data_IF_842739767392
#
_entry.id   IF_842739767392
#
_cell.length_a   1.000
_cell.length_b   1.000
_cell.length_c   1.000
_cell.angle_alpha   90.00
_cell.angle_beta   90.00
_cell.angle_gamma   90.00
#
_symmetry.space_group_name_H-M   'P 1'
#
loop_
_entity.id
_entity.type
_entity.pdbx_description
1 polymer ?
#
# COMPACT_ATOMS: atom_id res chain seq x y z
N UNK A 1 39.21 15.54 -30.07
CA UNK A 1 38.46 15.87 -30.09
C UNK A 1 37.24 14.89 -30.77
N UNK A 2 35.96 14.52 -30.17
CA UNK A 2 35.24 13.82 -30.57
C UNK A 2 35.09 14.30 -32.53
N UNK A 3 35.09 13.45 -33.35
CA UNK A 3 34.51 13.41 -34.33
C UNK A 3 33.11 14.12 -34.81
N UNK A 4 32.58 14.72 -35.21
CA UNK A 4 31.13 15.12 -35.61
C UNK A 4 30.21 13.98 -35.70
N UNK A 5 30.72 13.44 -36.35
CA UNK A 5 30.26 12.10 -37.32
C UNK A 5 29.88 11.29 -35.76
N UNK A 6 30.92 10.71 -35.15
CA UNK A 6 30.44 10.11 -33.84
C UNK A 6 29.76 10.57 -32.74
N UNK A 7 29.16 12.07 -32.84
CA UNK A 7 28.24 12.52 -32.15
C UNK A 7 27.35 12.48 -32.29
N UNK A 8 27.31 12.35 -33.87
CA UNK A 8 25.52 12.36 -34.74
C UNK A 8 25.27 11.22 -33.80
N UNK A 9 26.08 9.65 -34.62
CA UNK A 9 25.84 8.85 -34.23
C UNK A 9 25.15 7.81 -32.86
N UNK A 10 26.15 8.77 -32.05
CA UNK A 10 25.73 8.62 -30.44
C UNK A 10 24.00 9.23 -30.28
N UNK A 11 24.36 10.53 -30.61
CA UNK A 11 22.56 11.29 -30.35
C UNK A 11 21.87 10.23 -30.65
N UNK A 12 21.37 9.95 -32.19
CA UNK A 12 20.68 8.88 -33.14
C UNK A 12 20.33 7.64 -32.36
N UNK A 13 21.54 6.97 -31.72
CA UNK A 13 21.15 5.73 -31.35
C UNK A 13 20.98 6.04 -29.22
N UNK A 14 21.17 7.21 -29.12
CA UNK A 14 20.37 7.65 -27.18
C UNK A 14 19.03 7.72 -27.76
N UNK A 15 18.48 9.17 -28.87
CA UNK A 15 16.80 9.10 -29.29
C UNK A 15 16.29 7.60 -30.11
N UNK A 16 16.64 6.84 -29.66
CA UNK A 16 16.17 6.02 -30.29
C UNK A 16 15.61 4.88 -29.07
N UNK A 17 16.72 4.90 -28.10
CA UNK A 17 16.72 4.40 -27.01
C UNK A 17 15.57 4.96 -25.71
N UNK A 18 15.81 6.37 -26.23
CA UNK A 18 15.00 7.16 -25.57
C UNK A 18 12.87 7.10 -25.93
N UNK A 19 12.97 6.81 -27.28
CA UNK A 19 11.35 6.86 -27.91
C UNK A 19 10.95 5.01 -27.58
N UNK A 20 11.96 4.10 -27.12
CA UNK A 20 11.71 2.73 -26.94
C UNK A 20 10.82 2.79 -25.55
N UNK A 21 11.78 3.51 -24.42
CA UNK A 21 11.35 3.79 -22.74
C UNK A 21 9.85 4.52 -22.91
N UNK A 22 10.21 5.04 -23.58
CA UNK A 22 8.81 6.25 -24.02
C UNK A 22 8.00 5.52 -24.42
N UNK A 23 7.97 4.70 -25.23
CA UNK A 23 6.71 3.81 -25.74
C UNK A 23 6.15 3.10 -24.51
N UNK A 24 7.21 2.07 -24.11
CA UNK A 24 7.18 1.16 -22.84
C UNK A 24 6.16 2.16 -21.79
N UNK A 25 6.65 3.66 -21.60
CA UNK A 25 6.28 4.17 -20.42
C UNK A 25 4.36 4.43 -20.99
N UNK A 26 4.79 4.70 -21.87
CA UNK A 26 3.34 5.08 -23.02
C UNK A 26 1.89 4.06 -22.21
N UNK A 27 2.45 2.77 -22.85
CA UNK A 27 1.78 1.53 -22.69
C UNK A 27 1.49 1.50 -21.39
N UNK A 28 2.49 1.48 -20.39
CA UNK A 28 2.17 1.24 -18.99
C UNK A 28 1.07 2.26 -18.38
N UNK A 29 1.14 3.86 -18.86
CA UNK A 29 0.39 5.09 -18.01
C UNK A 29 -1.06 4.48 -18.81
N UNK A 30 -1.34 3.84 -19.52
CA UNK A 30 -2.62 3.54 -20.79
C UNK A 30 -3.26 2.39 -20.02
N UNK A 31 -2.55 1.57 -19.23
CA UNK A 31 -3.10 0.28 -18.49
C UNK A 31 -3.53 0.62 -17.26
N UNK A 32 -3.61 1.86 -16.59
CA UNK A 32 -4.32 2.60 -15.60
C UNK A 32 -5.29 2.76 -15.98
N UNK A 33 -6.25 2.21 -15.06
CA UNK A 33 -7.93 1.93 -14.95
C UNK A 33 -8.00 3.97 -15.61
N UNK A 34 -9.14 4.00 -16.25
CA UNK A 34 -9.98 5.14 -16.26
C UNK A 34 -8.61 6.56 -17.11
N UNK A 35 -7.53 5.75 -17.37
CA UNK A 35 -6.64 6.38 -18.63
C UNK A 35 -6.86 6.37 -20.01
N UNK A 36 -6.91 7.39 -20.69
CA UNK A 36 -7.21 7.69 -22.13
C UNK A 36 -6.34 8.26 -22.99
N UNK A 37 -5.93 7.49 -23.98
CA UNK A 37 -4.79 8.75 -24.94
C UNK A 37 -5.08 9.80 -25.36
N UNK A 38 -6.40 10.49 -24.59
CA UNK A 38 -6.56 11.40 -24.88
C UNK A 38 -5.93 12.56 -23.86
N UNK A 39 -5.87 12.22 -23.01
CA UNK A 39 -5.18 12.53 -21.51
C UNK A 39 -3.92 12.62 -21.42
N UNK A 40 -3.27 12.40 -22.53
CA UNK A 40 -1.21 12.49 -22.57
C UNK A 40 -1.60 13.46 -23.41
N UNK A 41 -0.59 14.29 -22.90
CA UNK A 41 0.31 15.17 -23.44
C UNK A 41 0.78 14.80 -24.71
N UNK A 42 0.54 15.73 -26.01
CA UNK A 42 1.94 15.67 -27.01
C UNK A 42 3.16 15.67 -27.04
N UNK A 43 3.90 14.90 -27.08
CA UNK A 43 5.10 14.59 -27.14
C UNK A 43 6.02 14.80 -28.35
N UNK A 44 7.52 15.08 -28.57
CA UNK A 44 8.02 14.90 -29.65
C UNK A 44 8.55 13.84 -29.18
N UNK A 45 9.08 13.37 -30.48
CA UNK A 45 10.01 11.97 -30.76
C UNK A 45 11.31 11.73 -29.65
N UNK A 46 11.66 11.22 -28.65
CA UNK A 46 12.84 10.80 -28.12
C UNK A 46 12.54 11.66 -27.31
N UNK A 47 11.47 12.16 -27.01
CA UNK A 47 11.47 13.27 -25.66
C UNK A 47 10.70 11.75 -24.75
N UNK A 48 10.69 11.90 -23.49
CA UNK A 48 9.80 10.98 -22.43
C UNK A 48 8.94 12.06 -21.39
N UNK A 49 8.04 11.25 -20.93
CA UNK A 49 6.99 12.16 -20.40
C UNK A 49 7.61 12.58 -19.04
N UNK A 50 6.91 13.92 -18.52
CA UNK A 50 7.19 14.22 -17.40
C UNK A 50 6.15 14.33 -16.31
N UNK A 51 6.39 14.49 -14.85
CA UNK A 51 4.97 14.21 -14.32
C UNK A 51 4.18 15.76 -14.37
N UNK A 52 5.20 16.42 -14.27
CA UNK A 52 4.79 18.37 -14.65
C UNK A 52 4.07 18.35 -15.87
N UNK A 53 3.86 17.68 -17.37
CA UNK A 53 3.28 17.77 -18.16
C UNK A 53 2.06 17.17 -18.07
N UNK A 54 1.48 16.58 -16.92
CA UNK A 54 0.03 15.65 -17.10
C UNK A 54 -0.69 17.09 -16.04
N UNK A 55 -2.15 16.76 -16.66
CA UNK A 55 -3.06 17.47 -15.45
C UNK A 55 -3.19 16.56 -14.58
N UNK A 56 -4.05 17.52 -13.71
CA UNK A 56 -4.19 16.91 -12.55
C UNK A 56 -4.93 16.00 -12.54
N UNK A 57 -6.32 15.63 -13.36
CA UNK A 57 -7.00 14.13 -13.02
C UNK A 57 -6.04 13.39 -13.32
N UNK A 58 -5.44 13.15 -14.15
CA UNK A 58 -3.93 11.94 -15.07
C UNK A 58 -3.27 11.48 -13.78
N UNK A 59 -2.57 12.86 -13.61
CA UNK A 59 -1.77 12.64 -11.97
C UNK A 59 -2.62 12.00 -10.87
N UNK A 60 -3.53 12.31 -10.40
CA UNK A 60 -4.59 11.41 -9.34
C UNK A 60 -4.73 9.90 -9.68
N UNK A 61 -5.30 9.93 -11.27
CA UNK A 61 -5.10 8.32 -11.81
C UNK A 61 -3.90 7.50 -11.66
N UNK A 62 -2.68 8.76 -11.85
CA UNK A 62 -1.81 7.41 -12.27
C UNK A 62 -1.11 7.33 -10.72
N UNK A 63 -1.75 8.06 -9.85
CA UNK A 63 -0.75 7.65 -7.94
C UNK A 63 -1.77 7.13 -7.51
N UNK A 64 -3.25 6.91 -8.04
CA UNK A 64 -4.24 6.09 -7.17
C UNK A 64 -3.63 4.73 -8.14
N UNK A 65 -3.45 4.76 -9.46
CA UNK A 65 -3.10 3.13 -9.89
C UNK A 65 -2.29 2.23 -9.66
N UNK A 66 -0.80 3.20 -9.61
CA UNK A 66 0.19 2.46 -9.76
C UNK A 66 1.60 3.50 -9.25
N UNK A 67 1.14 3.06 -8.01
CA UNK A 67 2.82 4.03 -7.17
C UNK A 67 4.12 3.92 -7.39
N UNK A 68 4.34 2.58 -8.12
CA UNK A 68 6.32 2.99 -8.77
C UNK A 68 6.12 3.71 -10.30
N UNK A 69 5.04 3.58 -10.67
CA UNK A 69 5.15 4.70 -11.99
C UNK A 69 5.15 5.87 -11.70
N UNK A 70 4.72 6.38 -11.07
CA UNK A 70 3.82 7.86 -9.91
C UNK A 70 5.01 7.99 -9.29
N UNK A 71 5.76 7.25 -8.55
CA UNK A 71 7.30 7.73 -7.72
C UNK A 71 8.24 8.23 -9.01
N UNK A 72 8.50 7.08 -10.14
CA UNK A 72 9.06 7.54 -12.04
C UNK A 72 8.60 8.70 -12.25
N UNK A 73 7.95 9.09 -12.40
CA UNK A 73 6.99 10.19 -13.26
C UNK A 73 7.48 11.59 -12.31
N UNK A 74 7.69 11.25 -10.44
CA UNK A 74 8.26 12.01 -9.57
C UNK A 74 6.74 13.08 -9.41
N UNK A 75 5.58 12.23 -9.34
CA UNK A 75 4.51 12.50 -8.60
C UNK A 75 4.16 12.76 -7.34
N UNK A 76 3.74 13.28 -6.36
CA UNK A 76 3.35 13.50 -5.39
C UNK A 76 2.91 12.07 -4.50
N UNK A 77 3.42 11.76 -3.82
CA UNK A 77 3.28 10.56 -3.29
C UNK A 77 2.63 10.58 -1.60
N UNK A 78 1.82 11.34 -1.57
CA UNK A 78 1.23 12.20 0.03
C UNK A 78 0.24 11.33 0.15
N UNK A 79 -0.32 10.73 -0.79
CA UNK A 79 -2.06 10.12 -1.17
C UNK A 79 -1.15 8.46 -0.51
N UNK A 80 -0.18 7.86 -0.68
CA UNK A 80 0.14 6.60 -0.10
C UNK A 80 0.93 6.78 1.10
N UNK A 81 1.20 7.61 1.78
CA UNK A 81 1.52 7.96 2.72
C UNK A 81 1.00 8.17 3.84
N UNK A 82 -0.45 8.60 3.81
CA UNK A 82 -1.67 8.60 4.43
C UNK A 82 -2.19 7.13 4.41
N UNK A 83 -2.36 6.51 3.42
CA UNK A 83 -2.83 5.49 3.34
C UNK A 83 -2.25 4.44 4.19
N UNK A 84 -1.02 4.70 3.94
CA UNK A 84 0.07 3.15 4.98
C UNK A 84 -0.20 3.83 6.31
N UNK A 85 -0.52 4.99 6.60
CA UNK A 85 -0.30 5.31 8.10
C UNK A 85 -2.39 4.73 8.22
N UNK A 86 -2.65 5.19 7.73
CA UNK A 86 -4.33 4.15 8.14
C UNK A 86 -4.84 2.73 8.19
N UNK A 87 -3.21 2.26 7.24
CA UNK A 87 -3.61 0.66 7.25
C UNK A 87 -2.86 0.55 8.78
N UNK A 88 -1.78 0.76 8.80
CA UNK A 88 -0.55 0.90 10.32
C UNK A 88 -1.44 0.99 11.36
N UNK A 89 -2.65 2.25 11.51
CA UNK A 89 -3.06 2.82 12.60
C UNK A 89 -4.11 1.23 12.84
N UNK A 90 -4.89 1.21 11.98
CA UNK A 90 -5.87 -0.32 11.39
C UNK A 90 -5.06 -1.57 12.11
N UNK A 91 -4.22 -1.99 11.84
CA UNK A 91 -3.68 -3.00 11.93
C UNK A 91 -3.23 -2.94 13.42
N UNK A 92 -2.57 -1.90 13.98
CA UNK A 92 -2.63 -2.10 15.29
C UNK A 92 -3.75 -1.77 16.40
N UNK A 93 -4.65 -1.56 15.96
CA UNK A 93 -6.01 -1.42 16.32
C UNK A 93 -6.36 -2.78 16.58
N UNK A 94 -6.44 -3.58 15.56
CA UNK A 94 -7.17 -5.15 15.52
C UNK A 94 -6.36 -6.12 16.16
N UNK A 95 -4.72 -5.49 16.33
CA UNK A 95 -3.81 -6.56 17.38
C UNK A 95 -4.23 -5.60 18.83
N UNK A 96 -4.11 -5.08 19.31
CA UNK A 96 -5.18 -4.77 20.74
C UNK A 96 -5.93 -5.13 21.26
N UNK A 97 -7.07 -5.30 19.76
CA UNK A 97 -7.95 -5.78 19.97
C UNK A 97 -8.44 -7.23 20.19
N UNK A 98 -7.59 -8.09 19.57
CA UNK A 98 -7.34 -9.47 20.01
C UNK A 98 -6.46 -9.23 21.36
N UNK A 99 -5.17 -9.11 21.32
CA UNK A 99 -5.24 -9.33 22.71
C UNK A 99 -5.84 -9.30 23.84
N UNK A 100 -7.00 -8.21 23.50
CA UNK A 100 -8.10 -8.06 24.98
C UNK A 100 -9.16 -8.81 25.21
N UNK A 101 -9.65 -9.88 23.33
CA UNK A 101 -10.03 -10.52 23.17
C UNK A 101 -9.53 -11.95 24.00
N UNK A 102 -8.04 -12.36 23.85
CA UNK A 102 -7.42 -13.72 24.43
C UNK A 102 -7.34 -13.65 25.61
N UNK A 103 -6.86 -12.07 26.70
CA UNK A 103 -6.93 -11.91 28.31
C UNK A 103 -8.22 -12.41 28.89
N UNK A 104 -9.72 -11.73 28.14
CA UNK A 104 -11.10 -12.15 28.45
C UNK A 104 -11.30 -13.45 28.51
N UNK A 105 -10.89 -14.36 27.22
CA UNK A 105 -11.17 -15.92 27.25
C UNK A 105 -10.56 -16.28 27.89
N UNK A 106 -9.26 -15.95 28.58
CA UNK A 106 -8.22 -16.55 29.72
C UNK A 106 -9.01 -16.33 30.75
N UNK A 107 -9.43 -15.39 30.93
CA UNK A 107 -9.81 -14.92 32.40
C UNK A 107 -11.31 -15.42 32.27
N UNK A 108 -12.52 -15.82 31.40
CA UNK A 108 -13.90 -16.56 31.30
C UNK A 108 -13.17 -17.97 31.88
N UNK A 109 -11.95 -18.77 31.08
CA UNK A 109 -12.21 -20.43 31.44
C UNK A 109 -11.60 -20.54 32.37
N UNK A 110 -10.63 -19.56 33.35
CA UNK A 110 -10.50 -19.87 35.18
C UNK A 110 -11.41 -19.31 35.83
N UNK A 111 -12.26 -18.33 35.48
CA UNK A 111 -13.34 -18.52 36.73
C UNK A 111 -14.74 -19.60 35.63
N UNK A 112 -14.26 -20.16 35.00
CA UNK A 112 -15.15 -21.66 34.67
C UNK A 112 -14.97 -22.68 35.96
N UNK A 113 -13.34 -22.88 35.76
CA UNK A 113 -12.57 -23.98 36.52
C UNK A 113 -12.95 -23.63 37.71
N UNK A 114 -12.58 -22.36 38.10
CA UNK A 114 -13.25 -21.99 39.58
C UNK A 114 -14.43 -22.83 40.08
N UNK A 115 -15.23 -22.32 39.13
CA UNK A 115 -17.07 -22.63 39.54
C UNK A 115 -16.98 -24.14 39.48
N UNK A 116 -16.22 -24.72 38.57
CA UNK A 116 -16.51 -26.35 38.64
C UNK A 116 -15.95 -26.85 39.96
N UNK A 117 -14.89 -26.20 40.57
CA UNK A 117 -14.22 -26.13 41.50
C UNK A 117 -14.93 -26.55 42.88
N UNK A 118 -15.88 -25.36 42.80
CA UNK A 118 -16.47 -25.16 43.92
C UNK A 118 -17.84 -25.97 44.01
N UNK A 119 -18.64 -26.34 42.61
CA UNK A 119 -19.56 -27.05 42.61
C UNK A 119 -19.25 -28.44 43.28
N UNK A 120 -17.73 -29.16 42.82
CA UNK A 120 -17.89 -30.42 43.27
C UNK A 120 -16.83 -30.51 44.70
N UNK A 121 -16.64 -29.38 45.53
CA UNK A 121 -16.24 -29.05 46.57
C UNK A 121 -17.28 -28.90 47.42
N UNK A 122 -18.72 -28.04 46.96
CA UNK A 122 -20.40 -28.28 47.24
C UNK A 122 -20.92 -29.45 47.90
N UNK A 123 -20.54 -30.71 46.46
CA UNK A 123 -21.37 -31.60 46.44
C UNK A 123 -20.08 -32.68 47.27
N UNK A 124 -19.30 -32.47 47.59
CA UNK A 124 -18.28 -33.45 48.40
C UNK A 124 -18.29 -32.90 50.14
N UNK A 125 -18.71 -32.08 50.19
CA UNK A 125 -18.54 -31.33 51.71
C UNK A 125 -20.07 -30.70 51.89
N UNK A 126 -20.93 -31.24 52.59
CA UNK A 126 -22.05 -30.52 53.09
C UNK A 126 -22.06 -29.08 53.35
N UNK A 127 -23.26 -28.62 53.66
CA UNK A 127 -23.21 -27.13 53.60
C UNK A 127 -23.39 -26.61 54.99
N UNK A 128 -23.40 -27.64 55.59
CA UNK A 128 -23.76 -27.57 57.62
C UNK A 128 -21.89 -27.20 58.36
N UNK A 129 -21.27 -26.22 57.52
CA UNK A 129 -20.00 -26.15 58.44
C UNK A 129 -20.11 -24.78 58.24
N UNK A 130 -20.70 -24.30 58.78
CA UNK A 130 -20.85 -22.53 59.22
C UNK A 130 -19.59 -22.30 60.16
N UNK A 131 -18.56 -21.19 59.27
CA UNK A 131 -17.67 -21.13 60.55
C UNK A 131 -17.83 -20.09 61.45
N UNK A 132 -17.35 -20.37 62.76
CA UNK A 132 -17.82 -19.83 63.98
C UNK A 132 -16.75 -19.38 64.24
#
# INVERSE_FOLDING_TARGET
MADLNELIDKTHFDYEKNEETARQLEERILKVPGMSKQYLPKRQYGQSYKGKDFGLTVQSLIVRGDKPLAAFLGLDLDYWRKKNKEMEEREAYLNAFKEKTEKLKELNQQEKLAREKRILWNQTHGVDHRRY
#
